data_IF_606697649975
#
_entry.id   IF_606697649975
#
_cell.length_a   1.000
_cell.length_b   1.000
_cell.length_c   1.000
_cell.angle_alpha   90.00
_cell.angle_beta   90.00
_cell.angle_gamma   90.00
#
_symmetry.space_group_name_H-M   'P 1'
#
loop_
_entity.id
_entity.type
_entity.pdbx_description
1 polymer ?
#
# COMPACT_ATOMS: atom_id res chain seq x y z
N UNK A 1 14.56 23.61 63.36
CA UNK A 1 14.89 22.28 63.56
C UNK A 1 16.21 21.44 63.44
N UNK A 2 15.44 20.20 64.30
CA UNK A 2 17.26 19.60 65.09
C UNK A 2 17.80 19.53 63.63
N UNK A 3 19.77 19.80 64.21
CA UNK A 3 20.14 19.17 62.85
C UNK A 3 20.14 17.96 62.25
N UNK A 4 19.80 17.20 62.84
CA UNK A 4 19.62 15.66 62.75
C UNK A 4 18.33 15.71 61.29
N UNK A 5 17.09 16.21 61.55
CA UNK A 5 16.13 16.41 61.14
C UNK A 5 16.71 17.33 59.63
N UNK A 6 17.56 18.22 59.62
CA UNK A 6 17.92 18.76 58.23
C UNK A 6 18.70 17.83 57.63
N UNK A 7 19.71 16.90 58.28
CA UNK A 7 20.36 15.98 57.49
C UNK A 7 19.36 14.94 56.82
N UNK A 8 18.64 14.64 57.06
CA UNK A 8 17.58 13.53 56.99
C UNK A 8 16.99 14.50 55.40
N UNK A 9 16.31 15.68 55.26
CA UNK A 9 15.27 16.12 54.78
C UNK A 9 16.75 16.18 53.37
N UNK A 10 17.88 17.07 53.48
CA UNK A 10 18.96 17.04 52.67
C UNK A 10 18.97 15.24 51.63
N UNK A 11 19.32 14.16 52.95
CA UNK A 11 19.11 13.11 52.38
C UNK A 11 18.22 12.38 51.34
N UNK A 12 17.08 12.93 51.95
CA UNK A 12 15.71 12.40 51.08
C UNK A 12 15.87 12.96 49.54
N UNK A 13 15.55 14.37 49.83
CA UNK A 13 16.14 15.60 48.59
C UNK A 13 17.18 14.83 47.49
N UNK A 14 18.14 14.33 47.59
CA UNK A 14 18.87 14.01 47.13
C UNK A 14 18.87 12.76 46.67
N UNK A 15 17.90 11.75 47.14
CA UNK A 15 17.76 10.37 46.34
C UNK A 15 16.62 10.98 45.54
N UNK A 16 15.62 11.78 45.51
CA UNK A 16 15.07 12.22 45.00
C UNK A 16 14.91 12.81 43.66
N UNK A 17 16.06 13.48 44.03
CA UNK A 17 16.68 14.51 42.50
C UNK A 17 17.24 13.11 41.76
N UNK A 18 18.51 12.08 42.52
CA UNK A 18 18.93 11.22 41.69
C UNK A 18 18.35 10.51 40.91
N UNK A 19 17.47 9.51 41.58
CA UNK A 19 16.29 8.95 41.05
C UNK A 19 15.20 9.71 39.78
N UNK A 20 14.86 10.77 40.00
CA UNK A 20 14.24 11.85 38.81
C UNK A 20 15.36 11.87 37.85
N UNK A 21 16.56 12.19 37.83
CA UNK A 21 17.48 12.44 36.81
C UNK A 21 17.86 10.92 36.17
N UNK A 22 18.09 10.26 36.81
CA UNK A 22 17.98 8.47 36.38
C UNK A 22 17.08 8.08 35.07
N UNK A 23 15.97 8.53 35.77
CA UNK A 23 14.40 8.04 35.17
C UNK A 23 14.29 8.91 34.14
N UNK A 24 14.85 10.11 34.13
CA UNK A 24 14.58 11.02 32.63
C UNK A 24 15.44 10.50 32.05
N UNK A 25 16.84 10.11 32.10
CA UNK A 25 17.88 10.14 31.16
C UNK A 25 17.68 8.24 30.97
N UNK A 26 17.13 7.11 31.47
CA UNK A 26 16.70 5.88 30.90
C UNK A 26 15.65 6.04 29.80
N UNK A 27 14.61 6.77 30.37
CA UNK A 27 13.19 7.13 29.11
C UNK A 27 13.15 7.65 27.76
N UNK A 28 14.41 8.59 27.66
CA UNK A 28 15.14 9.08 26.76
C UNK A 28 15.96 8.39 25.62
N UNK A 29 16.55 6.78 26.46
CA UNK A 29 17.21 5.92 25.72
C UNK A 29 16.46 4.50 25.40
N UNK A 30 15.03 4.68 25.83
CA UNK A 30 14.33 3.68 24.97
C UNK A 30 14.11 4.14 23.45
N UNK A 31 14.97 3.60 22.36
CA UNK A 31 14.29 4.18 21.47
C UNK A 31 13.06 2.84 21.29
N UNK A 32 12.14 2.73 20.55
CA UNK A 32 11.45 1.49 19.98
C UNK A 32 12.26 0.54 19.04
N UNK A 33 12.26 -0.94 19.79
CA UNK A 33 12.96 -1.84 18.92
C UNK A 33 13.15 -2.01 17.52
N UNK A 34 13.58 -1.24 16.74
CA UNK A 34 13.95 -1.15 15.29
C UNK A 34 13.50 -2.73 15.02
N UNK A 35 12.20 -3.13 14.66
CA UNK A 35 11.76 -3.97 13.76
C UNK A 35 12.33 -4.09 12.62
N UNK A 36 13.22 -5.34 12.45
CA UNK A 36 14.35 -4.95 11.08
C UNK A 36 13.27 -5.03 9.88
N UNK A 37 13.72 -3.77 8.90
CA UNK A 37 13.72 -3.77 8.01
C UNK A 37 14.72 -2.27 7.26
N UNK A 38 15.53 -2.55 6.27
CA UNK A 38 16.59 -1.62 5.69
C UNK A 38 17.38 -1.01 6.41
N UNK A 39 18.74 -1.62 6.16
CA UNK A 39 20.11 -1.30 5.60
C UNK A 39 19.87 -0.14 4.68
N UNK A 40 21.00 0.88 5.14
CA UNK A 40 21.12 2.31 4.07
C UNK A 40 20.05 3.51 4.77
N UNK A 41 20.80 4.36 5.83
CA UNK A 41 20.24 5.16 6.85
C UNK A 41 20.99 6.38 5.80
N UNK A 42 22.10 6.24 4.62
CA UNK A 42 22.71 7.96 4.65
C UNK A 42 22.34 8.21 2.89
N UNK A 43 21.39 7.71 2.21
CA UNK A 43 20.60 7.73 0.90
C UNK A 43 19.63 8.23 1.33
N UNK A 44 18.72 8.39 2.80
CA UNK A 44 17.73 8.41 2.77
C UNK A 44 17.27 10.38 2.82
N UNK A 45 17.76 11.07 2.15
CA UNK A 45 17.20 12.43 2.25
C UNK A 45 16.60 12.43 0.57
N UNK A 46 16.62 11.93 -0.31
CA UNK A 46 16.12 12.23 -1.25
C UNK A 46 14.98 11.31 -1.68
N UNK A 47 14.46 10.44 -0.68
CA UNK A 47 13.55 9.19 -1.22
C UNK A 47 12.13 9.98 -0.51
N UNK A 48 12.09 11.20 0.11
CA UNK A 48 10.69 11.88 1.16
C UNK A 48 9.66 12.47 -0.09
N UNK A 49 10.25 12.87 -1.27
CA UNK A 49 9.14 13.46 -1.96
C UNK A 49 8.09 12.21 -2.24
N UNK A 50 8.62 11.41 -2.70
CA UNK A 50 7.76 10.34 -3.55
C UNK A 50 6.72 9.82 -2.44
N UNK A 51 7.39 9.56 -1.51
CA UNK A 51 5.74 8.80 -0.79
C UNK A 51 4.25 9.45 -0.29
N UNK A 52 5.05 11.28 -0.25
CA UNK A 52 3.84 12.37 -0.29
C UNK A 52 2.88 12.11 -1.75
N UNK A 53 3.59 12.05 -2.42
CA UNK A 53 3.16 12.34 -3.98
C UNK A 53 2.45 10.98 -4.63
N UNK A 54 2.82 9.97 -3.70
CA UNK A 54 2.28 8.90 -3.97
C UNK A 54 0.69 8.33 -3.79
N UNK A 55 0.70 8.93 -1.88
CA UNK A 55 -0.41 8.84 -1.15
C UNK A 55 -1.22 9.70 -1.56
N UNK A 56 -0.67 10.95 -2.32
CA UNK A 56 -1.72 11.63 -3.11
C UNK A 56 -2.68 11.38 -3.97
N UNK A 57 -1.68 10.53 -5.05
CA UNK A 57 -2.32 9.56 -5.87
C UNK A 57 -3.54 8.70 -5.80
N UNK A 58 -2.98 7.88 -4.57
CA UNK A 58 -3.97 7.09 -3.80
C UNK A 58 -5.21 7.58 -3.93
N UNK A 59 -5.06 8.79 -3.22
CA UNK A 59 -6.41 9.67 -2.30
C UNK A 59 -7.37 10.02 -3.74
N UNK A 60 -6.46 10.35 -4.73
CA UNK A 60 -7.20 10.80 -6.03
C UNK A 60 -7.96 9.57 -6.35
N UNK A 61 -7.07 8.26 -6.59
CA UNK A 61 -7.99 6.98 -7.21
C UNK A 61 -9.31 6.74 -6.44
N UNK A 62 -8.96 6.35 -5.00
CA UNK A 62 -9.92 6.17 -4.14
C UNK A 62 -11.07 6.93 -4.49
N UNK A 63 -10.92 8.31 -5.04
CA UNK A 63 -12.62 9.01 -4.75
C UNK A 63 -13.03 8.97 -6.24
N UNK A 64 -12.29 8.30 -6.93
CA UNK A 64 -13.37 7.63 -8.67
C UNK A 64 -13.74 6.43 -8.55
N UNK A 65 -15.20 7.41 -8.68
CA UNK A 65 -16.71 5.74 -8.74
C UNK A 65 -16.00 5.87 -9.74
N UNK A 66 -16.36 4.22 -10.11
CA UNK A 66 -16.91 3.73 -11.52
C UNK A 66 -17.87 3.46 -11.07
N UNK A 67 -19.01 4.04 -12.24
CA UNK A 67 -20.32 4.22 -12.92
C UNK A 67 -20.37 2.66 -13.83
N UNK A 68 -21.05 1.73 -12.73
CA UNK A 68 -20.81 0.03 -13.46
C UNK A 68 -21.95 -0.15 -13.97
N UNK A 69 -23.26 1.14 -13.84
CA UNK A 69 -24.69 0.58 -14.26
C UNK A 69 -24.63 0.16 -15.14
N UNK A 70 -24.02 1.39 -16.81
CA UNK A 70 -24.18 0.85 -17.91
C UNK A 70 -23.98 -0.57 -18.20
N UNK A 71 -23.23 -1.55 -17.17
CA UNK A 71 -22.73 -2.91 -17.66
C UNK A 71 -24.33 -3.88 -17.35
N UNK A 72 -25.12 -2.62 -17.01
CA UNK A 72 -26.38 -3.71 -16.28
C UNK A 72 -27.43 -3.95 -17.36
N UNK A 73 -27.40 -3.00 -18.81
CA UNK A 73 -27.66 -2.82 -19.94
C UNK A 73 -28.03 -4.12 -20.76
N UNK A 74 -28.81 -4.60 -21.13
CA UNK A 74 -28.71 -6.18 -21.92
C UNK A 74 -27.84 -6.39 -22.86
N UNK A 75 -27.26 -5.30 -23.13
CA UNK A 75 -26.54 -4.84 -24.98
C UNK A 75 -25.44 -5.89 -24.27
N UNK A 76 -24.73 -4.99 -22.70
CA UNK A 76 -23.61 -5.55 -22.23
C UNK A 76 -23.60 -7.05 -21.80
N UNK A 77 -25.00 -7.45 -21.43
CA UNK A 77 -25.06 -8.70 -20.76
C UNK A 77 -25.03 -10.16 -21.74
N UNK A 78 -24.95 -9.53 -23.70
CA UNK A 78 -25.03 -10.97 -24.23
C UNK A 78 -24.35 -10.24 -25.62
N UNK A 79 -23.64 -11.23 -26.16
CA UNK A 79 -22.46 -11.27 -27.20
C UNK A 79 -23.80 -11.42 -28.62
N UNK A 80 -23.92 -10.29 -29.28
CA UNK A 80 -24.61 -10.25 -30.38
C UNK A 80 -24.07 -10.72 -31.50
N UNK A 81 -24.01 -11.71 -32.26
CA UNK A 81 -23.52 -12.24 -33.57
C UNK A 81 -23.60 -10.43 -34.74
N UNK A 82 -22.78 -10.42 -34.63
CA UNK A 82 -22.30 -9.14 -36.03
C UNK A 82 -21.88 -9.77 -37.61
N UNK A 83 -21.76 -11.28 -37.45
CA UNK A 83 -21.47 -11.92 -38.64
C UNK A 83 -22.67 -11.48 -39.58
N UNK A 84 -22.35 -11.41 -41.22
CA UNK A 84 -23.46 -10.80 -42.09
C UNK A 84 -23.47 -11.93 -42.35
N UNK A 85 -24.52 -12.26 -42.37
CA UNK A 85 -25.79 -13.76 -43.41
C UNK A 85 -24.50 -13.68 -44.77
N UNK A 86 -23.58 -14.30 -44.95
CA UNK A 86 -23.01 -14.32 -46.27
C UNK A 86 -23.74 -15.51 -47.13
N UNK A 87 -25.13 -15.06 -47.76
CA UNK A 87 -25.43 -16.03 -48.79
C UNK A 87 -24.87 -16.05 -49.87
N UNK A 88 -23.98 -16.36 -49.61
CA UNK A 88 -23.15 -16.02 -51.44
C UNK A 88 -23.77 -17.72 -51.95
N UNK A 89 -23.91 -17.72 -53.37
CA UNK A 89 -24.35 -19.52 -53.95
C UNK A 89 -22.90 -19.65 -53.84
N UNK A 90 -22.74 -20.33 -53.25
CA UNK A 90 -21.50 -21.61 -53.38
C UNK A 90 -21.06 -21.85 -54.56
N UNK A 91 -19.82 -21.30 -55.28
CA UNK A 91 -19.78 -21.86 -56.75
C UNK A 91 -19.04 -22.70 -56.26
N UNK A 92 -19.63 -23.56 -57.23
CA UNK A 92 -18.96 -25.25 -56.80
C UNK A 92 -17.63 -25.00 -56.65
N UNK A 93 -17.01 -25.44 -55.86
CA UNK A 93 -15.45 -25.53 -55.73
C UNK A 93 -14.53 -26.53 -56.74
N UNK A 94 -14.27 -26.04 -57.37
CA UNK A 94 -12.99 -27.04 -58.48
C UNK A 94 -13.19 -28.93 -57.90
N UNK A 95 -13.59 -29.49 -58.94
CA UNK A 95 -13.34 -31.17 -58.08
C UNK A 95 -12.31 -31.15 -57.71
N UNK A 96 -12.22 -31.89 -56.42
CA UNK A 96 -11.20 -32.46 -56.17
C UNK A 96 -10.43 -33.24 -56.55
N UNK A 97 -9.04 -32.94 -57.13
CA UNK A 97 -8.05 -33.36 -58.19
C UNK A 97 -7.45 -34.92 -57.82
N UNK A 98 -7.18 -35.00 -56.48
CA UNK A 98 -6.60 -36.21 -55.22
C UNK A 98 -8.20 -37.45 -55.22
N UNK A 99 -9.32 -36.96 -55.52
CA UNK A 99 -10.56 -38.08 -55.51
C UNK A 99 -10.23 -39.61 -55.93
N UNK A 100 -10.44 -40.48 -55.15
CA UNK A 100 -9.82 -41.94 -55.94
C UNK A 100 -10.66 -41.86 -57.42
N UNK A 101 -10.17 -42.93 -57.61
CA UNK A 101 -11.13 -43.01 -59.40
C UNK A 101 -12.24 -44.04 -58.65
N UNK A 102 -13.07 -44.34 -59.35
CA UNK A 102 -14.56 -44.78 -58.67
C UNK A 102 -14.33 -46.08 -60.16
#
# INVERSE_FOLDING_TARGET
MKKENILIIVLVGAILITTFVWFRYFQNQSKPAIIATMQNEEENKAIFPAGKEFIALLKTLETIKLDADFLNDPIYKKLRDLTPEIILPETKGRNNPFAPYQ
#
